data_IF_233505347770
#
_entry.id   IF_233505347770
#
_cell.length_a   1.000
_cell.length_b   1.000
_cell.length_c   1.000
_cell.angle_alpha   90.00
_cell.angle_beta   90.00
_cell.angle_gamma   90.00
#
_symmetry.space_group_name_H-M   'P 1'
#
loop_
_entity.id
_entity.type
_entity.pdbx_description
1 polymer ?
#
# COMPACT_ATOMS: atom_id res chain seq x y z
N UNK A 1 -17.08 8.85 14.00
CA UNK A 1 -16.36 7.88 13.84
C UNK A 1 -16.65 8.05 12.00
N UNK A 2 -15.20 8.28 12.16
CA UNK A 2 -14.75 8.77 10.45
C UNK A 2 -14.59 7.25 9.99
N UNK A 3 -15.26 6.72 9.22
CA UNK A 3 -14.92 5.60 8.46
C UNK A 3 -14.43 5.58 7.13
N UNK A 4 -12.99 5.82 6.95
CA UNK A 4 -12.22 6.20 5.50
C UNK A 4 -12.66 5.76 4.52
N UNK A 5 -12.95 6.61 3.91
CA UNK A 5 -14.01 6.27 2.21
C UNK A 5 -13.72 4.90 1.95
N UNK A 6 -14.26 4.17 1.56
CA UNK A 6 -14.00 2.98 0.77
C UNK A 6 -13.56 3.45 -0.81
N UNK A 7 -12.44 2.99 -1.36
CA UNK A 7 -12.21 2.81 -3.06
C UNK A 7 -13.94 2.63 -3.64
N UNK A 8 -13.65 3.52 -4.94
CA UNK A 8 -15.01 3.42 -5.87
C UNK A 8 -14.25 1.88 -6.96
N UNK A 9 -13.55 1.76 -6.57
CA UNK A 9 -13.20 0.37 -7.78
C UNK A 9 -14.02 -1.14 -7.99
N UNK A 10 -14.66 -1.15 -6.92
CA UNK A 10 -15.30 -2.34 -7.00
C UNK A 10 -14.61 -3.36 -6.10
N UNK A 11 -13.26 -3.21 -5.44
CA UNK A 11 -12.76 -4.13 -4.75
C UNK A 11 -12.81 -4.80 -3.47
N UNK A 12 -13.25 -3.64 -3.23
CA UNK A 12 -13.57 -3.65 -1.32
C UNK A 12 -12.69 -2.73 -0.50
N UNK A 13 -12.54 -2.80 0.46
CA UNK A 13 -11.73 -1.75 1.49
C UNK A 13 -10.57 -1.90 1.07
N UNK A 14 -10.22 -1.00 1.17
CA UNK A 14 -8.29 -0.78 1.19
C UNK A 14 -7.45 -1.75 2.37
N UNK A 15 -6.28 -2.81 1.55
CA UNK A 15 -6.16 -3.40 2.09
C UNK A 15 -4.62 -2.71 2.78
N UNK A 16 -4.13 -3.19 3.81
CA UNK A 16 -2.51 -2.98 4.65
C UNK A 16 -2.02 -4.15 4.77
N UNK A 17 -0.43 -3.87 3.96
CA UNK A 17 0.42 -5.30 3.89
C UNK A 17 1.05 -4.91 5.07
N UNK A 18 1.59 -6.02 5.67
CA UNK A 18 2.88 -5.99 6.77
C UNK A 18 4.05 -6.26 6.23
N UNK A 19 5.17 -6.18 5.70
CA UNK A 19 6.42 -6.71 5.62
C UNK A 19 7.02 -7.60 6.69
N UNK A 20 7.07 -8.95 6.28
CA UNK A 20 7.52 -9.92 7.26
C UNK A 20 8.62 -10.09 7.34
N UNK A 21 9.69 -9.30 7.15
CA UNK A 21 11.11 -9.13 7.62
C UNK A 21 11.35 -8.34 8.70
N UNK A 22 9.94 -6.95 8.68
CA UNK A 22 10.60 -5.62 9.35
C UNK A 22 9.66 -5.02 10.56
N UNK A 23 8.12 -5.65 9.81
CA UNK A 23 6.96 -5.68 10.09
C UNK A 23 6.38 -3.84 9.71
N UNK A 24 6.94 -3.28 8.63
CA UNK A 24 6.42 -2.24 8.04
C UNK A 24 5.37 -2.42 7.50
N UNK A 25 4.34 -1.15 7.48
CA UNK A 25 2.73 -1.29 7.42
C UNK A 25 2.53 -0.47 6.47
N UNK A 26 2.40 -1.28 4.90
CA UNK A 26 2.18 -0.59 3.57
C UNK A 26 0.60 -0.42 3.48
N UNK A 27 0.00 0.66 3.78
CA UNK A 27 -0.98 1.41 3.49
C UNK A 27 -2.01 1.77 1.94
N UNK A 28 -2.93 0.84 1.01
CA UNK A 28 -3.08 0.77 0.17
C UNK A 28 -3.92 2.57 -0.12
N UNK A 29 -4.54 2.93 0.78
CA UNK A 29 -5.37 4.22 0.44
C UNK A 29 -4.27 5.01 0.77
N UNK A 30 -3.23 5.07 1.44
CA UNK A 30 -1.93 6.20 1.49
C UNK A 30 -1.09 5.67 0.49
N UNK A 31 -0.85 4.98 -0.38
CA UNK A 31 -0.14 4.56 -1.40
C UNK A 31 1.65 4.67 -0.75
N UNK A 32 2.67 4.87 -1.18
CA UNK A 32 3.97 5.48 -1.11
C UNK A 32 4.45 6.03 -1.90
N UNK A 33 3.62 7.99 -2.37
CA UNK A 33 4.42 9.03 -3.09
C UNK A 33 5.76 8.90 -3.43
N UNK A 34 6.82 8.63 -2.08
CA UNK A 34 8.31 9.00 -2.67
C UNK A 34 8.73 7.94 -3.15
N UNK A 35 8.12 6.93 -3.56
CA UNK A 35 8.58 6.03 -4.31
C UNK A 35 7.68 6.04 -5.85
N UNK A 36 6.81 6.73 -6.11
CA UNK A 36 5.90 7.14 -7.13
C UNK A 36 4.21 6.22 -7.15
N UNK A 37 4.72 5.71 -5.91
CA UNK A 37 3.29 4.68 -5.49
C UNK A 37 2.25 6.08 -4.66
N UNK A 38 1.02 6.31 -5.94
CA UNK A 38 0.32 6.80 -5.81
C UNK A 38 -1.03 6.18 -4.31
N UNK A 39 -1.58 7.56 -3.74
CA UNK A 39 -2.60 7.18 -2.80
C UNK A 39 -3.80 6.56 -3.33
N UNK A 40 -4.43 5.13 -3.07
CA UNK A 40 -5.12 4.76 -3.69
C UNK A 40 -4.92 3.82 -4.95
N UNK A 41 -3.45 3.18 -5.11
CA UNK A 41 -2.53 2.20 -5.62
C UNK A 41 -3.17 0.96 -4.88
N UNK A 42 -3.26 0.14 -5.64
CA UNK A 42 -3.46 -1.44 -5.50
C UNK A 42 -2.43 -1.61 -5.34
N UNK A 43 -2.13 -2.79 -4.35
CA UNK A 43 -1.07 -3.63 -3.92
C UNK A 43 -0.45 -4.47 -5.56
N UNK A 44 -1.72 -4.62 -6.43
CA UNK A 44 -1.74 -5.81 -7.34
C UNK A 44 -1.24 -4.37 -8.99
N UNK A 45 -1.11 -3.35 -8.62
CA UNK A 45 -0.87 -2.51 -9.19
C UNK A 45 0.76 -1.92 -8.89
N UNK A 46 1.21 -2.20 -7.50
CA UNK A 46 2.47 -2.13 -7.49
C UNK A 46 3.43 -2.48 -8.10
N UNK A 47 4.59 -2.29 -9.05
CA UNK A 47 5.73 -2.95 -9.53
C UNK A 47 5.87 -3.14 -8.76
N UNK A 48 6.33 -4.61 -8.93
CA UNK A 48 7.77 -5.80 -7.98
C UNK A 48 9.04 -5.30 -8.34
N UNK A 49 9.66 -4.46 -8.79
CA UNK A 49 10.68 -3.85 -8.38
C UNK A 49 10.74 -2.96 -7.09
N UNK A 50 9.47 -2.56 -6.51
CA UNK A 50 9.36 -1.97 -5.33
C UNK A 50 9.63 -2.81 -3.97
N UNK A 51 10.44 -2.43 -3.18
CA UNK A 51 11.33 -3.02 -2.07
C UNK A 51 10.80 -1.93 -1.08
N UNK A 52 10.71 -2.99 0.15
CA UNK A 52 10.56 -2.07 1.70
C UNK A 52 10.77 -0.76 1.77
N UNK A 53 10.46 0.28 2.45
CA UNK A 53 11.14 1.89 2.76
C UNK A 53 12.35 1.17 3.45
N UNK A 54 11.94 0.21 4.41
CA UNK A 54 12.24 0.42 5.78
C UNK A 54 13.81 -0.52 6.24
N UNK A 55 13.41 -1.85 4.83
CA UNK A 55 14.72 -3.03 5.07
C UNK A 55 15.40 -3.04 3.36
N UNK A 56 14.49 -2.54 2.57
CA UNK A 56 15.18 -3.19 0.84
C UNK A 56 14.57 -3.93 0.95
N UNK A 57 13.74 -5.07 0.67
CA UNK A 57 13.12 -6.41 0.49
C UNK A 57 11.64 -6.00 -0.01
N UNK A 58 11.67 -7.14 -1.33
CA UNK A 58 10.64 -7.28 -2.22
C UNK A 58 10.39 -8.36 -2.46
#
# INVERSE_FOLDING_TARGET
MSVRNPPDDGKGPWRSYVCVVCGFVYDEAAGWPEDGIPAGMRWDDVPDSWMCPDCGVG
#
